data_IF_149159447148
#
_entry.id   IF_149159447148
#
_cell.length_a   1.000
_cell.length_b   1.000
_cell.length_c   1.000
_cell.angle_alpha   90.00
_cell.angle_beta   90.00
_cell.angle_gamma   90.00
#
_symmetry.space_group_name_H-M   'P 1'
#
loop_
_entity.id
_entity.type
_entity.pdbx_description
1 polymer ?
#
# COMPACT_ATOMS: atom_id res chain seq x y z
N UNK A 1 37.05 4.83 -9.59
CA UNK A 1 35.77 3.86 -9.52
C UNK A 1 34.74 5.09 -9.30
N UNK A 2 33.63 5.34 -9.66
CA UNK A 2 32.60 6.09 -9.30
C UNK A 2 31.43 5.03 -8.72
N UNK A 3 31.39 5.71 -7.26
CA UNK A 3 30.91 4.53 -6.50
C UNK A 3 29.10 5.53 -5.86
N UNK A 4 28.48 5.29 -6.11
CA UNK A 4 27.21 5.57 -5.49
C UNK A 4 26.28 4.80 -4.36
N UNK A 5 26.07 5.05 -2.54
CA UNK A 5 25.74 4.59 -2.12
C UNK A 5 24.34 5.16 -1.98
N UNK A 6 23.32 4.32 -2.05
CA UNK A 6 22.29 4.64 -1.92
C UNK A 6 20.90 4.05 -0.50
N UNK A 7 20.83 4.82 0.80
CA UNK A 7 20.12 4.50 1.58
C UNK A 7 18.54 4.48 1.58
N UNK A 8 18.03 3.13 1.51
CA UNK A 8 16.61 2.98 1.60
C UNK A 8 15.77 2.60 2.72
N UNK A 9 14.72 3.82 3.11
CA UNK A 9 13.85 2.93 4.51
C UNK A 9 13.13 2.59 3.46
N UNK A 10 12.29 1.75 4.21
CA UNK A 10 11.12 0.07 3.37
C UNK A 10 10.01 0.89 4.36
N UNK A 11 9.80 2.04 4.95
CA UNK A 11 8.18 2.35 4.98
C UNK A 11 7.65 2.59 3.72
N UNK A 12 6.92 1.83 3.47
CA UNK A 12 6.13 1.95 2.89
C UNK A 12 5.44 1.53 1.27
N UNK A 13 4.78 0.43 0.99
CA UNK A 13 3.69 -0.27 0.15
C UNK A 13 4.43 -0.30 -1.31
N UNK A 14 3.64 -1.16 -2.26
CA UNK A 14 4.45 -1.65 -3.32
C UNK A 14 4.31 -0.78 -4.34
N UNK A 15 3.95 1.11 -4.45
CA UNK A 15 4.20 1.66 -5.70
C UNK A 15 5.20 2.71 -4.95
N UNK A 16 6.25 2.76 -4.00
CA UNK A 16 7.26 3.30 -4.07
C UNK A 16 8.33 2.82 -4.92
N UNK A 17 8.69 1.30 -5.40
CA UNK A 17 9.51 0.48 -6.11
C UNK A 17 9.14 1.13 -6.96
N UNK A 18 8.41 1.58 -8.47
CA UNK A 18 8.26 2.43 -9.48
C UNK A 18 9.55 3.48 -10.20
N UNK A 19 9.15 3.96 -9.21
CA UNK A 19 10.29 5.67 -8.87
C UNK A 19 11.52 5.15 -8.42
N UNK A 20 11.73 4.45 -7.63
CA UNK A 20 13.20 4.04 -7.80
C UNK A 20 13.98 3.32 -8.73
N UNK A 21 13.42 2.00 -9.13
CA UNK A 21 13.36 1.60 -10.34
C UNK A 21 13.55 2.59 -11.78
N UNK A 22 12.86 3.19 -11.80
CA UNK A 22 12.85 4.30 -13.25
C UNK A 22 14.10 5.21 -12.87
N UNK A 23 14.57 5.51 -11.58
CA UNK A 23 15.80 6.21 -11.27
C UNK A 23 16.94 5.42 -11.82
N UNK A 24 16.87 4.62 -11.37
CA UNK A 24 18.08 3.25 -11.55
C UNK A 24 17.85 3.02 -12.87
N UNK A 25 17.25 3.00 -13.80
CA UNK A 25 17.39 2.87 -14.96
C UNK A 25 17.75 4.68 -15.40
N UNK A 26 17.46 5.46 -15.47
CA UNK A 26 18.33 6.92 -15.67
C UNK A 26 19.48 6.64 -15.62
N UNK A 27 19.96 6.41 -14.08
CA UNK A 27 21.37 6.59 -13.63
C UNK A 27 22.09 5.60 -14.73
N UNK A 28 22.20 3.90 -14.85
CA UNK A 28 22.58 3.08 -15.33
C UNK A 28 22.71 3.68 -17.43
N UNK A 29 22.16 4.57 -17.42
CA UNK A 29 21.68 4.63 -18.90
C UNK A 29 21.90 6.08 -19.12
N UNK A 30 22.66 6.75 -18.49
CA UNK A 30 22.71 8.35 -18.91
C UNK A 30 24.55 8.29 -18.83
N UNK A 31 24.70 8.64 -19.84
CA UNK A 31 26.48 9.04 -20.23
C UNK A 31 27.35 10.02 -19.27
N UNK A 32 26.05 10.63 -18.47
CA UNK A 32 26.74 11.80 -17.64
C UNK A 32 26.64 11.18 -16.39
N UNK A 33 26.19 9.97 -15.79
CA UNK A 33 26.57 9.61 -14.52
C UNK A 33 27.20 8.18 -14.99
N UNK A 34 28.87 8.41 -15.11
CA UNK A 34 29.30 6.92 -14.98
C UNK A 34 29.65 6.44 -13.92
N UNK A 35 28.88 5.68 -13.55
CA UNK A 35 28.63 5.21 -12.24
C UNK A 35 29.18 3.75 -12.27
N UNK A 36 29.98 3.30 -11.67
CA UNK A 36 30.77 1.82 -12.27
C UNK A 36 30.20 1.14 -10.79
N UNK A 37 29.31 1.32 -9.73
CA UNK A 37 28.25 0.26 -8.61
C UNK A 37 27.79 1.33 -8.17
N UNK A 38 26.64 0.83 -8.20
CA UNK A 38 25.42 1.59 -7.22
C UNK A 38 25.40 0.05 -6.14
N UNK A 39 25.12 0.93 -5.15
CA UNK A 39 24.89 -0.09 -3.55
C UNK A 39 23.71 0.64 -3.31
N UNK A 40 22.94 -0.38 -2.80
CA UNK A 40 21.59 -0.12 -2.14
C UNK A 40 21.93 -0.54 -0.87
N UNK A 41 21.57 0.10 0.34
CA UNK A 41 21.63 -0.37 1.41
C UNK A 41 20.02 0.02 2.27
N UNK A 42 19.83 -1.21 3.18
CA UNK A 42 18.78 -0.81 4.11
C UNK A 42 18.44 -0.54 5.45
N UNK A 43 18.33 0.14 5.91
CA UNK A 43 18.19 0.72 7.28
C UNK A 43 17.91 -0.49 8.13
N UNK A 44 17.03 -1.77 7.36
CA UNK A 44 17.19 -2.82 8.75
C UNK A 44 18.07 -3.93 7.68
N UNK A 45 18.74 -4.68 8.77
CA UNK A 45 19.48 -6.04 8.25
C UNK A 45 17.83 -7.25 7.93
N UNK A 46 17.97 -6.93 6.55
CA UNK A 46 17.05 -8.25 6.24
C UNK A 46 15.50 -8.18 5.41
N UNK A 47 14.83 -6.71 4.80
CA UNK A 47 13.70 -6.99 4.54
C UNK A 47 14.08 -6.26 2.87
N UNK A 48 12.76 -6.69 2.29
CA UNK A 48 12.04 -6.02 1.62
C UNK A 48 10.40 -6.38 2.21
N UNK A 49 10.25 -5.34 3.16
CA UNK A 49 8.69 -5.57 4.10
C UNK A 49 8.11 -4.89 3.66
N UNK A 50 7.00 -5.86 3.71
CA UNK A 50 6.01 -5.64 2.79
C UNK A 50 4.66 -5.17 3.93
N UNK A 51 3.09 -4.97 3.99
CA UNK A 51 2.32 -3.91 5.11
C UNK A 51 1.58 -5.11 5.99
N UNK A 52 2.23 -6.60 5.43
CA UNK A 52 1.23 -7.80 6.33
C UNK A 52 2.19 -7.94 8.03
N UNK A 53 3.46 -7.65 8.06
CA UNK A 53 4.08 -7.60 8.84
C UNK A 53 4.02 -6.39 9.95
N UNK A 54 2.82 -5.82 9.71
CA UNK A 54 2.13 -4.67 10.96
C UNK A 54 1.41 -5.47 11.88
N UNK A 55 1.19 -6.82 12.09
CA UNK A 55 0.77 -7.25 13.01
C UNK A 55 2.24 -7.42 13.77
N UNK A 56 2.65 -6.07 14.30
CA UNK A 56 4.22 -5.68 14.58
C UNK A 56 3.79 -5.95 15.93
N UNK A 57 4.30 -7.00 17.00
CA UNK A 57 4.48 -7.41 18.28
C UNK A 57 5.00 -5.61 18.92
N UNK A 58 4.07 -5.65 19.56
CA UNK A 58 4.51 -4.64 20.63
C UNK A 58 5.72 -4.48 21.54
N UNK A 59 6.14 -5.28 21.75
CA UNK A 59 7.26 -5.84 22.14
C UNK A 59 8.42 -6.28 21.22
N UNK A 60 9.82 -5.01 21.92
CA UNK A 60 11.00 -5.88 21.12
C UNK A 60 11.41 -6.36 22.21
N UNK A 61 12.46 -7.40 21.73
CA UNK A 61 13.21 -8.24 22.91
C UNK A 61 15.32 -7.45 22.31
N UNK A 62 15.42 -6.63 23.77
CA UNK A 62 16.69 -6.89 22.74
C UNK A 62 17.60 -7.22 24.53
N UNK A 63 19.21 -6.85 23.78
CA UNK A 63 20.31 -7.57 25.36
C UNK A 63 21.07 -6.62 25.59
N UNK A 64 21.50 -6.30 26.52
CA UNK A 64 22.68 -5.03 26.73
C UNK A 64 24.05 -6.20 26.64
N UNK A 65 23.79 -6.83 27.06
CA UNK A 65 25.20 -7.61 27.05
C UNK A 65 24.87 -9.24 26.41
N UNK A 66 25.98 -10.11 26.15
CA UNK A 66 26.02 -11.11 25.27
C UNK A 66 25.19 -12.28 26.42
N UNK A 67 26.07 -12.38 27.59
CA UNK A 67 25.11 -12.94 28.22
C UNK A 67 23.94 -13.03 29.12
N UNK A 68 23.25 -11.59 28.85
CA UNK A 68 22.26 -11.69 29.67
C UNK A 68 20.52 -12.15 29.03
N UNK A 69 19.45 -11.91 29.74
CA UNK A 69 18.36 -12.70 29.44
C UNK A 69 17.36 -11.50 28.31
N UNK A 70 16.71 -11.96 27.75
CA UNK A 70 15.92 -10.87 26.78
C UNK A 70 15.16 -9.59 27.76
N UNK A 71 15.21 -8.74 27.71
CA UNK A 71 14.52 -7.55 28.21
C UNK A 71 13.33 -6.90 26.93
N UNK A 72 12.34 -7.15 27.65
CA UNK A 72 11.11 -6.82 26.42
C UNK A 72 11.16 -5.05 27.14
N UNK A 73 10.99 -4.29 25.55
CA UNK A 73 10.82 -2.85 25.42
C UNK A 73 9.30 -2.50 24.87
N UNK A 74 8.88 -1.85 25.73
CA UNK A 74 7.22 -1.21 25.20
C UNK A 74 7.43 0.16 24.43
N UNK A 75 7.22 0.21 23.18
CA UNK A 75 7.72 1.52 22.38
C UNK A 75 6.35 2.17 22.38
N UNK A 76 5.24 1.58 22.11
CA UNK A 76 3.77 2.40 22.17
C UNK A 76 3.26 2.64 23.62
N UNK A 77 3.13 3.39 24.41
CA UNK A 77 2.45 4.04 25.43
C UNK A 77 1.37 4.79 24.36
N UNK A 78 0.03 3.71 23.58
CA UNK A 78 -0.71 4.20 23.26
C UNK A 78 -2.21 3.60 24.50
N UNK A 79 -2.29 4.69 24.95
CA UNK A 79 -3.80 5.30 25.28
C UNK A 79 -4.86 5.07 24.38
N UNK A 80 -4.24 4.89 23.39
CA UNK A 80 -5.29 4.57 22.05
C UNK A 80 -5.47 3.06 22.01
N UNK A 81 -7.05 2.63 22.42
CA UNK A 81 -7.31 1.45 22.09
C UNK A 81 -7.80 1.00 20.72
N UNK A 82 -7.15 0.19 20.32
CA UNK A 82 -7.30 -0.04 18.59
C UNK A 82 -8.81 -0.75 18.86
N UNK A 83 -9.97 -0.26 18.03
CA UNK A 83 -11.13 -1.09 17.95
C UNK A 83 -11.12 -1.72 17.31
N UNK A 84 -11.11 -3.00 17.44
CA UNK A 84 -11.35 -4.10 16.39
C UNK A 84 -12.36 -3.74 15.56
N UNK A 85 -12.03 -3.54 13.94
CA UNK A 85 -13.02 -3.46 13.14
C UNK A 85 -13.58 -4.29 13.24
N UNK A 86 -15.17 -4.65 13.18
CA UNK A 86 -16.24 -5.59 13.07
C UNK A 86 -15.79 -6.78 11.89
N UNK A 87 -15.78 -7.67 12.06
CA UNK A 87 -15.77 -8.85 10.66
C UNK A 87 -16.64 -8.62 9.97
N UNK A 88 -16.26 -8.19 8.40
CA UNK A 88 -17.00 -8.16 7.04
C UNK A 88 -17.74 -9.61 7.38
N UNK A 89 -18.86 -9.72 7.55
CA UNK A 89 -19.65 -11.01 7.58
C UNK A 89 -20.16 -11.11 5.66
N UNK A 90 -20.02 -10.30 4.91
CA UNK A 90 -20.85 -10.45 4.03
C UNK A 90 -20.15 -9.38 2.78
N UNK A 91 -19.73 -9.26 1.43
CA UNK A 91 -19.59 -9.08 0.56
C UNK A 91 -20.05 -7.30 0.73
N UNK A 92 -19.54 -6.18 0.30
CA UNK A 92 -19.84 -4.88 0.35
C UNK A 92 -20.53 -4.74 -0.91
N UNK A 93 -21.62 -5.01 -1.87
CA UNK A 93 -21.94 -4.89 -2.67
C UNK A 93 -22.44 -3.49 -2.79
N UNK A 94 -22.96 -3.30 -3.91
CA UNK A 94 -23.15 -1.75 -4.57
C UNK A 94 -24.86 -1.24 -5.14
N UNK A 95 -25.10 -0.31 -5.04
CA UNK A 95 -26.59 -0.23 -5.25
C UNK A 95 -26.47 -0.83 -6.27
N UNK A 96 -28.60 -1.46 -6.64
CA UNK A 96 -29.03 -1.59 -7.97
C UNK A 96 -28.42 -0.75 -9.05
N UNK A 97 -28.90 0.72 -8.66
CA UNK A 97 -29.17 2.13 -9.81
C UNK A 97 -27.44 1.78 -10.33
N UNK A 98 -26.42 2.13 -9.46
CA UNK A 98 -25.07 1.90 -9.82
C UNK A 98 -24.90 0.73 -10.76
N UNK A 99 -24.78 -0.16 -10.33
CA UNK A 99 -24.55 -1.65 -11.21
C UNK A 99 -25.47 -1.50 -12.65
N UNK A 100 -26.50 -0.74 -12.71
CA UNK A 100 -26.99 -0.94 -14.12
C UNK A 100 -26.40 0.37 -14.75
N UNK A 101 -25.79 1.49 -14.25
CA UNK A 101 -25.41 2.39 -14.94
C UNK A 101 -24.20 1.43 -15.30
N UNK A 102 -23.22 0.79 -14.78
CA UNK A 102 -21.90 0.41 -14.90
C UNK A 102 -21.84 -0.81 -15.79
N UNK A 103 -22.79 -1.21 -15.69
CA UNK A 103 -23.24 -2.71 -16.62
C UNK A 103 -23.28 -1.49 -18.27
N UNK A 104 -24.54 -0.39 -18.31
CA UNK A 104 -24.90 0.05 -19.55
C UNK A 104 -23.74 1.00 -20.04
N UNK A 105 -22.47 1.81 -19.09
CA UNK A 105 -21.66 2.62 -19.62
C UNK A 105 -20.46 1.69 -20.38
N UNK A 106 -19.63 0.81 -19.81
CA UNK A 106 -18.41 0.01 -19.34
C UNK A 106 -18.13 -1.16 -19.91
N UNK A 107 -19.38 -1.80 -19.64
CA UNK A 107 -19.41 -3.38 -20.50
C UNK A 107 -19.24 -3.72 -21.74
N UNK A 108 -20.21 -2.39 -22.39
CA UNK A 108 -20.18 -2.26 -23.79
C UNK A 108 -18.60 -2.05 -24.78
N UNK A 109 -17.74 -1.67 -23.72
CA UNK A 109 -16.50 -1.07 -24.07
C UNK A 109 -15.43 -1.75 -23.89
N UNK A 110 -16.09 -3.05 -22.80
CA UNK A 110 -14.97 -4.26 -22.53
C UNK A 110 -14.72 -5.48 -23.10
N UNK A 111 -13.86 -6.22 -22.95
CA UNK A 111 -13.63 -7.44 -23.95
C UNK A 111 -15.06 -8.86 -23.18
N UNK A 112 -15.84 -9.58 -23.61
CA UNK A 112 -16.46 -10.02 -23.09
C UNK A 112 -16.48 -11.16 -22.44
N UNK A 113 -15.51 -11.85 -21.95
CA UNK A 113 -14.66 -12.33 -21.06
C UNK A 113 -14.79 -11.40 -19.81
N UNK A 114 -14.82 -10.49 -19.63
CA UNK A 114 -14.77 -9.37 -18.68
C UNK A 114 -16.29 -9.34 -18.03
N UNK A 115 -17.61 -9.87 -18.93
CA UNK A 115 -18.94 -9.03 -18.81
C UNK A 115 -19.52 -9.73 -17.92
N UNK A 116 -18.91 -11.41 -17.34
CA UNK A 116 -19.10 -11.86 -16.46
C UNK A 116 -19.51 -11.27 -15.09
N UNK A 117 -18.00 -10.66 -15.02
CA UNK A 117 -17.45 -9.97 -13.71
C UNK A 117 -18.54 -9.09 -12.89
N UNK A 118 -18.71 -8.09 -14.01
CA UNK A 118 -19.55 -7.15 -13.78
C UNK A 118 -21.15 -7.00 -13.52
N UNK A 119 -21.36 -8.32 -14.09
CA UNK A 119 -23.03 -8.92 -13.83
C UNK A 119 -23.13 -9.54 -12.95
N UNK A 120 -22.11 -10.31 -12.30
CA UNK A 120 -22.08 -10.94 -10.77
C UNK A 120 -21.90 -9.94 -9.81
N UNK A 121 -21.70 -8.88 -10.42
CA UNK A 121 -21.71 -8.17 -8.30
C UNK A 121 -22.69 -7.56 -8.14
N UNK A 122 -22.35 -8.14 -6.38
CA UNK A 122 -23.58 -8.59 -5.14
C UNK A 122 -24.01 -7.10 -5.29
N UNK A 123 -25.57 -7.00 -5.25
CA UNK A 123 -26.24 -5.53 -4.78
C UNK A 123 -26.21 -5.74 -3.27
N UNK A 124 -26.28 -4.21 -2.70
CA UNK A 124 -26.38 -3.75 -1.07
C UNK A 124 -27.16 -2.47 -1.16
N UNK A 125 -27.64 -2.43 -0.11
CA UNK A 125 -28.40 -1.01 0.05
C UNK A 125 -27.56 -0.37 1.11
N UNK A 126 -26.06 -0.59 1.21
CA UNK A 126 -25.21 0.26 1.73
C UNK A 126 -24.86 1.80 1.51
N UNK A 127 -24.38 2.22 2.16
CA UNK A 127 -24.33 3.90 1.69
C UNK A 127 -22.92 3.93 0.73
N UNK A 128 -22.84 4.21 -0.66
CA UNK A 128 -22.03 4.85 -1.71
C UNK A 128 -21.32 6.01 -0.64
N UNK A 129 -19.62 5.72 -0.64
CA UNK A 129 -18.66 6.19 0.16
C UNK A 129 -18.01 7.19 -1.11
N UNK A 130 -18.56 6.64 -2.57
CA UNK A 130 -18.25 7.70 -3.53
C UNK A 130 -18.87 8.59 -3.63
N UNK A 131 -20.04 8.92 -3.51
CA UNK A 131 -20.83 9.92 -3.63
C UNK A 131 -20.47 11.40 -3.12
N UNK A 132 -19.51 11.38 -1.36
CA UNK A 132 -19.36 12.70 -0.78
C UNK A 132 -18.26 13.04 -1.34
N UNK A 133 -17.16 12.03 -2.27
CA UNK A 133 -15.67 12.53 -2.58
C UNK A 133 -16.08 14.11 -3.83
N UNK A 134 -17.23 13.12 -4.99
CA UNK A 134 -17.60 14.21 -6.03
C UNK A 134 -18.18 15.25 -5.62
N UNK A 135 -18.94 15.60 -4.66
CA UNK A 135 -19.24 16.57 -4.07
C UNK A 135 -18.64 17.40 -3.42
N UNK A 136 -17.63 16.90 -2.59
CA UNK A 136 -16.32 17.68 -2.53
C UNK A 136 -15.34 18.51 -3.66
N UNK A 137 -15.16 17.56 -4.60
CA UNK A 137 -14.42 18.41 -5.56
C UNK A 137 -15.52 19.22 -6.65
N UNK A 138 -16.74 19.40 -6.62
CA UNK A 138 -17.26 19.97 -7.26
C UNK A 138 -17.64 21.49 -6.42
N UNK A 139 -17.79 21.19 -4.95
CA UNK A 139 -17.63 22.37 -4.18
C UNK A 139 -16.48 23.12 -4.16
N UNK A 140 -15.44 22.49 -4.59
CA UNK A 140 -14.40 22.96 -4.41
C UNK A 140 -13.81 24.02 -5.76
N UNK A 141 -14.81 24.37 -6.43
CA UNK A 141 -14.23 25.05 -7.91
C UNK A 141 -15.27 25.98 -8.15
N UNK A 142 -16.29 26.09 -7.03
CA UNK A 142 -16.90 27.31 -6.95
C UNK A 142 -16.74 27.91 -5.99
#
# INVERSE_FOLDING_TARGET
MKKVVIWLDDCGEQNKNWCLFTKLTYLVNSEKAMHDTIELKYFEKGHTYMPADSKHNQLLWYKNEFKEDLCALDFFKSTWQLKEEPARCSPCGISSSKKLEIIKQLVPLMLPTRHAFWKSLPESTAKDLGVEHERRISNQFL
#
